data_IF_479411093188
#
_entry.id   IF_479411093188
#
_cell.length_a   1.000
_cell.length_b   1.000
_cell.length_c   1.000
_cell.angle_alpha   90.00
_cell.angle_beta   90.00
_cell.angle_gamma   90.00
#
_symmetry.space_group_name_H-M   'P 1'
#
loop_
_entity.id
_entity.type
_entity.pdbx_description
1 polymer ?
#
# COMPACT_ATOMS: atom_id res chain seq x y z
N UNK A 1 -16.53 9.72 9.94
CA UNK A 1 -14.79 9.04 9.80
C UNK A 1 -14.51 7.82 9.13
N UNK A 2 -15.03 6.86 9.58
CA UNK A 2 -14.80 5.40 8.98
C UNK A 2 -14.85 5.51 7.20
N UNK A 3 -15.89 6.27 6.99
CA UNK A 3 -15.98 6.32 5.11
C UNK A 3 -15.17 7.21 4.77
N UNK A 4 -14.04 8.20 5.60
CA UNK A 4 -12.61 8.76 5.10
C UNK A 4 -11.46 7.89 4.99
N UNK A 5 -11.94 6.92 5.81
CA UNK A 5 -10.98 6.10 6.34
C UNK A 5 -10.47 4.76 5.61
N UNK A 6 -12.02 4.64 4.86
CA UNK A 6 -12.17 3.40 4.15
C UNK A 6 -12.98 3.78 2.90
N UNK A 7 -12.46 4.85 1.76
CA UNK A 7 -13.10 5.37 1.13
C UNK A 7 -13.72 4.75 -0.36
N UNK A 8 -13.21 3.07 -0.08
CA UNK A 8 -13.95 2.00 -1.35
C UNK A 8 -14.40 0.92 -0.86
N UNK A 9 -14.99 1.57 0.55
CA UNK A 9 -15.43 -0.08 1.50
C UNK A 9 -14.14 -0.63 2.23
N UNK A 10 -14.91 -1.62 3.07
CA UNK A 10 -13.81 -2.63 4.12
C UNK A 10 -13.69 -3.68 3.26
N UNK A 11 -13.03 -3.42 2.16
CA UNK A 11 -13.37 -4.53 0.91
C UNK A 11 -12.39 -5.92 1.01
N UNK A 12 -12.04 -6.13 2.06
CA UNK A 12 -11.13 -7.16 1.97
C UNK A 12 -11.51 -7.93 3.11
N UNK A 13 -12.39 -9.14 3.10
CA UNK A 13 -12.48 -10.35 3.54
C UNK A 13 -11.30 -11.50 3.61
N UNK A 14 -10.57 -11.51 4.20
CA UNK A 14 -9.95 -13.27 4.47
C UNK A 14 -10.67 -14.32 4.13
N UNK A 15 -10.93 -14.89 2.67
CA UNK A 15 -11.34 -16.37 2.91
C UNK A 15 -12.10 -16.39 1.38
N UNK A 16 -12.16 -14.99 0.76
CA UNK A 16 -12.54 -15.37 -0.73
C UNK A 16 -11.58 -16.03 -1.81
N UNK A 17 -11.97 -17.32 -2.22
CA UNK A 17 -11.47 -17.96 -3.18
C UNK A 17 -10.98 -17.44 -4.23
N UNK A 18 -10.06 -17.12 -4.50
CA UNK A 18 -9.61 -16.17 -5.90
C UNK A 18 -9.66 -17.47 -6.68
N UNK A 19 -10.28 -17.19 -8.57
CA UNK A 19 -10.37 -18.75 -9.44
C UNK A 19 -9.00 -18.40 -10.09
N UNK A 20 -8.48 -18.99 -10.84
CA UNK A 20 -7.50 -18.98 -11.43
C UNK A 20 -7.60 -17.87 -12.77
N UNK A 21 -8.73 -18.68 -13.25
CA UNK A 21 -9.23 -17.63 -14.64
C UNK A 21 -8.88 -16.08 -14.00
N UNK A 22 -9.06 -15.04 -13.05
CA UNK A 22 -8.96 -13.81 -12.33
C UNK A 22 -7.65 -13.79 -12.31
N UNK A 23 -6.81 -14.49 -11.92
CA UNK A 23 -5.39 -14.17 -11.74
C UNK A 23 -4.66 -13.07 -13.03
N UNK A 24 -4.92 -13.22 -14.02
CA UNK A 24 -3.87 -12.27 -15.40
C UNK A 24 -4.53 -10.63 -14.86
N UNK A 25 -6.26 -10.63 -14.73
CA UNK A 25 -6.22 -9.07 -14.11
C UNK A 25 -5.92 -8.83 -13.23
N UNK A 26 -5.53 -9.45 -12.09
CA UNK A 26 -4.81 -8.96 -10.42
C UNK A 26 -3.57 -8.67 -10.67
N UNK A 27 -2.87 -9.77 -11.81
CA UNK A 27 -1.35 -9.54 -12.17
C UNK A 27 -1.23 -7.82 -13.12
N UNK A 28 -1.96 -8.04 -13.97
CA UNK A 28 -2.19 -6.51 -14.48
C UNK A 28 -2.90 -5.08 -13.32
N UNK A 29 -3.27 -5.00 -12.44
CA UNK A 29 -4.25 -4.31 -11.69
C UNK A 29 -2.56 -4.04 -11.00
N UNK A 30 -1.70 -4.97 -10.17
CA UNK A 30 -0.85 -4.44 -9.66
C UNK A 30 0.39 -3.91 -10.63
N UNK A 31 0.55 -4.21 -11.78
CA UNK A 31 1.34 -3.81 -13.02
C UNK A 31 1.28 -2.70 -12.84
N UNK A 32 -0.32 -2.02 -13.01
CA UNK A 32 -0.58 -0.64 -13.58
C UNK A 32 -0.63 -0.01 -12.72
N UNK A 33 -0.45 -0.49 -11.43
CA UNK A 33 -0.81 0.25 -9.72
C UNK A 33 0.21 1.58 -9.60
N UNK A 34 1.55 1.45 -9.71
CA UNK A 34 3.03 2.37 -9.99
C UNK A 34 2.93 3.59 -10.94
N UNK A 35 2.10 2.85 -12.09
CA UNK A 35 1.89 4.27 -13.34
C UNK A 35 0.55 5.13 -12.37
N UNK A 36 -0.92 4.28 -12.05
CA UNK A 36 -1.85 5.10 -11.83
C UNK A 36 -1.40 5.75 -10.37
N UNK A 37 -0.61 5.20 -9.46
CA UNK A 37 -0.21 6.19 -8.32
C UNK A 37 0.84 7.41 -8.80
N UNK A 38 1.49 7.35 -9.63
CA UNK A 38 2.31 8.48 -10.26
C UNK A 38 1.49 9.37 -11.14
N UNK A 39 0.31 9.06 -11.69
CA UNK A 39 -0.89 9.89 -12.12
C UNK A 39 -1.21 10.52 -10.91
N UNK A 40 -1.69 10.25 -10.20
CA UNK A 40 -2.78 10.50 -9.00
C UNK A 40 -1.86 11.96 -8.75
N UNK A 41 -0.79 12.02 -8.20
CA UNK A 41 0.05 12.94 -7.77
C UNK A 41 1.19 13.85 -8.75
N UNK A 42 0.93 13.62 -9.74
CA UNK A 42 1.26 14.17 -10.74
C UNK A 42 0.91 15.66 -10.48
N UNK A 43 2.39 16.89 -10.15
CA UNK A 43 1.68 18.25 -10.27
C UNK A 43 1.39 18.78 -9.14
N UNK A 44 1.56 17.93 -7.97
CA UNK A 44 0.99 18.53 -6.64
C UNK A 44 2.26 19.06 -5.95
N UNK A 45 2.39 20.01 -5.33
CA UNK A 45 3.29 21.04 -5.23
C UNK A 45 3.52 19.94 -3.56
N UNK A 46 4.46 20.45 -3.33
CA UNK A 46 5.33 19.67 -1.62
C UNK A 46 3.76 20.01 -0.41
N UNK A 47 3.50 21.59 -0.72
CA UNK A 47 2.00 21.75 0.55
C UNK A 47 1.01 20.49 0.19
N UNK A 48 0.63 20.11 -0.85
CA UNK A 48 -0.43 19.23 -1.41
C UNK A 48 0.11 18.03 -0.78
N UNK A 49 1.53 17.29 -0.90
CA UNK A 49 2.25 16.31 -0.65
C UNK A 49 2.18 15.87 0.69
N UNK A 50 1.93 17.27 1.81
CA UNK A 50 2.43 17.15 2.86
C UNK A 50 0.93 17.70 3.53
N UNK A 51 -0.65 17.35 2.80
CA UNK A 51 -1.63 17.12 3.42
C UNK A 51 -2.08 16.18 4.03
N UNK A 52 -2.92 16.02 4.79
CA UNK A 52 -3.67 14.76 5.58
C UNK A 52 -4.31 14.36 4.46
N UNK A 53 -4.73 13.00 3.94
CA UNK A 53 -5.75 12.54 3.53
C UNK A 53 -7.28 12.63 3.77
N UNK A 54 -7.18 12.49 5.69
CA UNK A 54 -8.35 12.94 6.31
C UNK A 54 -7.74 13.65 7.61
N UNK A 55 -8.63 14.01 8.34
CA UNK A 55 -8.65 14.25 9.71
C UNK A 55 -7.60 12.95 10.81
N UNK A 56 -6.50 13.65 11.21
CA UNK A 56 -5.42 12.82 11.59
C UNK A 56 -4.41 12.00 11.04
N UNK A 57 -4.98 11.61 10.18
CA UNK A 57 -4.48 10.90 8.65
C UNK A 57 -3.06 11.11 8.57
N UNK A 58 -2.46 10.22 7.52
CA UNK A 58 -1.12 10.56 6.72
C UNK A 58 -1.15 11.30 6.20
N UNK A 59 -0.35 12.21 5.64
CA UNK A 59 0.25 12.91 4.34
C UNK A 59 0.24 11.95 2.85
N UNK A 60 -0.13 12.83 1.66
CA UNK A 60 0.15 12.28 0.74
C UNK A 60 1.41 11.50 0.79
N UNK A 61 2.24 11.78 0.77
CA UNK A 61 3.84 11.63 0.56
C UNK A 61 3.96 10.17 1.87
N UNK A 62 3.55 10.23 2.76
CA UNK A 62 3.42 9.44 3.63
C UNK A 62 2.84 8.28 3.44
N UNK A 63 1.75 7.93 2.41
CA UNK A 63 0.79 7.37 1.47
C UNK A 63 1.78 6.46 0.67
N UNK A 64 2.19 7.21 0.01
CA UNK A 64 3.16 7.14 -1.23
C UNK A 64 4.31 6.18 -1.28
N UNK A 65 5.14 6.65 -0.01
CA UNK A 65 6.13 6.03 1.13
C UNK A 65 5.78 4.52 1.37
N UNK A 66 5.06 4.38 2.06
CA UNK A 66 4.25 3.46 2.83
C UNK A 66 3.62 2.48 1.63
N UNK A 67 2.94 3.05 0.57
CA UNK A 67 2.74 1.88 -0.51
C UNK A 67 4.02 1.18 -1.22
N UNK A 68 5.08 1.57 -1.05
CA UNK A 68 6.72 1.45 -1.55
C UNK A 68 6.82 0.21 -0.16
N UNK A 69 7.26 0.33 1.04
CA UNK A 69 7.08 -0.51 1.74
C UNK A 69 6.40 -1.72 2.23
N UNK A 70 5.26 -1.45 2.24
CA UNK A 70 4.01 -2.47 2.28
C UNK A 70 4.17 -3.24 1.45
N UNK A 71 4.54 -3.25 -0.28
CA UNK A 71 4.59 -3.97 -1.00
C UNK A 71 5.84 -4.88 -1.38
N UNK A 72 6.78 -3.71 -0.38
CA UNK A 72 8.03 -4.49 -0.76
C UNK A 72 8.07 -5.53 0.67
N UNK A 73 7.47 -5.14 1.44
CA UNK A 73 7.33 -6.59 2.40
C UNK A 73 6.13 -7.25 2.05
N UNK A 74 5.35 -7.29 1.52
CA UNK A 74 4.48 -8.53 0.56
C UNK A 74 5.81 -9.04 -0.30
N UNK A 75 6.00 -8.72 -1.33
CA UNK A 75 6.49 -9.61 -2.37
C UNK A 75 7.74 -10.60 -1.45
N UNK A 76 8.59 -10.31 -0.20
CA UNK A 76 9.21 -10.78 0.63
C UNK A 76 8.67 -11.80 1.43
N UNK A 77 7.35 -11.28 1.92
CA UNK A 77 6.22 -12.74 2.40
C UNK A 77 6.12 -13.83 1.57
N UNK A 78 5.46 -13.31 -0.19
CA UNK A 78 5.04 -13.90 -1.14
C UNK A 78 6.53 -14.84 -1.23
N UNK A 79 7.36 -15.01 -1.13
CA UNK A 79 8.77 -15.66 -1.70
C UNK A 79 9.22 -16.58 -0.51
N UNK A 80 9.24 -16.35 0.82
CA UNK A 80 9.02 -16.89 1.92
C UNK A 80 8.01 -18.24 1.72
N UNK A 81 6.87 -17.56 1.40
CA UNK A 81 5.30 -18.63 1.33
C UNK A 81 5.32 -19.52 -0.06
N UNK A 82 6.91 -19.34 -0.85
CA UNK A 82 6.72 -20.33 -1.93
C UNK A 82 8.39 -21.43 -1.79
N UNK A 83 9.06 -21.25 -0.35
CA UNK A 83 10.21 -21.69 -0.40
C UNK A 83 9.72 -22.25 1.09
N UNK A 84 9.06 -22.03 1.88
CA UNK A 84 9.15 -22.18 3.30
C UNK A 84 7.59 -22.99 3.45
N UNK A 85 7.96 -24.37 4.65
CA UNK A 85 6.11 -24.93 5.00
C UNK A 85 6.07 -23.70 5.72
N UNK A 86 4.95 -23.41 5.82
CA UNK A 86 4.40 -22.18 6.62
C UNK A 86 4.72 -21.11 7.63
N UNK A 87 5.35 -20.57 6.59
CA UNK A 87 5.95 -19.33 7.15
C UNK A 87 5.83 -18.23 8.55
N UNK A 88 6.33 -18.10 9.67
CA UNK A 88 5.89 -16.97 10.38
C UNK A 88 6.87 -15.92 9.49
N UNK A 89 5.53 -15.17 9.11
CA UNK A 89 6.38 -13.57 8.37
C UNK A 89 6.59 -12.79 9.55
N UNK A 90 7.30 -11.70 8.91
CA UNK A 90 7.71 -10.59 9.95
C UNK A 90 6.84 -9.46 10.32
N UNK A 91 6.08 -8.94 11.00
CA UNK A 91 5.07 -7.65 11.32
C UNK A 91 6.61 -6.67 10.90
N UNK A 92 6.11 -5.40 11.10
CA UNK A 92 6.53 -3.98 11.00
C UNK A 92 5.30 -2.77 11.42
N UNK A 93 5.95 -2.48 12.57
CA UNK A 93 5.41 -0.65 13.16
C UNK A 93 4.98 0.08 11.89
N UNK A 94 3.93 0.11 10.88
CA UNK A 94 4.08 0.84 9.72
C UNK A 94 3.82 2.14 10.33
N UNK A 95 3.54 2.66 11.19
CA UNK A 95 2.95 3.93 11.96
C UNK A 95 4.17 4.63 12.03
N UNK A 96 5.50 4.00 12.77
CA UNK A 96 6.78 4.25 13.25
C UNK A 96 7.83 4.32 11.59
N UNK A 97 7.27 3.43 10.56
CA UNK A 97 8.06 3.62 9.53
C UNK A 97 7.78 5.00 8.77
N UNK A 98 6.15 5.26 8.56
CA UNK A 98 5.77 6.43 8.27
C UNK A 98 6.42 7.44 9.02
N UNK A 99 7.15 7.27 9.97
CA UNK A 99 7.88 8.63 10.62
C UNK A 99 9.25 9.09 10.20
N UNK A 100 10.02 8.16 9.36
CA UNK A 100 11.49 7.51 9.19
C UNK A 100 11.68 9.04 8.02
N UNK A 101 12.57 9.64 8.50
CA UNK A 101 13.34 10.86 7.08
C UNK A 101 12.93 10.84 5.88
N UNK A 102 12.89 9.15 5.05
CA UNK A 102 12.74 8.72 3.87
C UNK A 102 11.14 8.92 3.45
N UNK A 103 10.37 8.84 4.67
CA UNK A 103 8.66 8.95 4.44
C UNK A 103 8.99 10.38 4.11
N UNK A 104 9.70 11.82 4.30
CA UNK A 104 9.66 12.95 4.28
C UNK A 104 10.09 14.00 2.91
N UNK A 105 10.85 12.56 2.22
CA UNK A 105 11.45 12.82 0.64
C UNK A 105 10.79 12.53 -0.38
N UNK A 106 10.96 13.98 -1.28
CA UNK A 106 10.79 14.11 -2.20
C UNK A 106 9.80 12.94 -2.89
#
# INVERSE_FOLDING_TARGET
MDDLKYPVGNGYTFGNIVDEKDYPAYIQTIADAPLNLRAAVKGLSDKQLDTPYRPDGWTVRQVVHHLADSHMNAYIRLKLALTEEMPTIKPYEEAEWAKLPDSEMP
#
